data_IF_714167369030
#
_entry.id   IF_714167369030
#
_cell.length_a   1.000
_cell.length_b   1.000
_cell.length_c   1.000
_cell.angle_alpha   90.00
_cell.angle_beta   90.00
_cell.angle_gamma   90.00
#
_symmetry.space_group_name_H-M   'P 1'
#
loop_
_entity.id
_entity.type
_entity.pdbx_description
1 polymer ?
#
# COMPACT_ATOMS: atom_id res chain seq x y z
N UNK A 1 -20.61 15.27 2.57
CA UNK A 1 -19.37 14.13 1.75
C UNK A 1 -19.11 14.80 0.65
N UNK A 2 -19.23 15.01 -0.77
CA UNK A 2 -18.29 15.73 -1.46
C UNK A 2 -17.98 16.40 -1.68
N UNK A 3 -18.33 17.70 -0.89
CA UNK A 3 -17.63 18.57 -0.89
C UNK A 3 -16.47 19.04 0.23
N UNK A 4 -16.65 18.01 1.31
CA UNK A 4 -15.57 17.72 2.08
C UNK A 4 -14.56 17.03 1.92
N UNK A 5 -15.08 16.23 1.05
CA UNK A 5 -13.76 15.35 0.33
C UNK A 5 -13.01 15.97 -0.79
N UNK A 6 -13.48 16.85 -1.41
CA UNK A 6 -13.00 18.00 -2.53
C UNK A 6 -12.08 18.97 -2.14
N UNK A 7 -12.12 19.25 -0.61
CA UNK A 7 -11.74 20.02 -0.05
C UNK A 7 -10.26 19.31 0.70
N UNK A 8 -10.28 18.34 1.14
CA UNK A 8 -9.53 17.35 1.41
C UNK A 8 -8.49 16.95 0.29
N UNK A 9 -8.59 16.37 -0.75
CA UNK A 9 -8.33 16.33 -1.89
C UNK A 9 -7.28 17.15 -2.34
N UNK A 10 -7.72 18.78 -2.17
CA UNK A 10 -7.30 20.31 -2.89
C UNK A 10 -6.01 19.96 -1.71
N UNK A 11 -5.93 20.07 -0.17
CA UNK A 11 -5.45 20.50 0.68
C UNK A 11 -4.05 19.52 0.61
N UNK A 12 -4.22 18.01 0.54
CA UNK A 12 -3.14 17.26 0.19
C UNK A 12 -2.53 16.85 -1.00
N UNK A 13 -3.16 16.82 -2.36
CA UNK A 13 -3.16 16.61 -3.29
C UNK A 13 -2.39 18.02 -4.62
N UNK A 14 -3.14 19.21 -4.37
CA UNK A 14 -3.33 20.41 -5.32
C UNK A 14 -1.92 21.24 -5.21
N UNK A 15 -1.54 21.19 -3.76
CA UNK A 15 -0.92 22.24 -3.34
C UNK A 15 1.26 21.42 -4.17
N UNK A 16 1.73 22.91 -4.01
CA UNK A 16 3.03 22.88 -4.89
C UNK A 16 4.08 21.91 -3.88
N UNK A 17 4.07 21.83 -3.02
CA UNK A 17 4.50 20.82 -1.75
C UNK A 17 3.88 19.60 -0.83
N UNK A 18 2.93 19.35 -1.74
CA UNK A 18 1.71 17.91 -2.05
C UNK A 18 3.19 16.45 -1.97
N UNK A 19 2.23 15.86 -1.21
CA UNK A 19 3.00 14.14 -1.50
C UNK A 19 2.74 14.11 -2.95
N UNK A 20 3.66 12.65 -3.29
CA UNK A 20 3.33 12.39 -4.68
C UNK A 20 1.88 11.54 -4.44
N UNK A 21 1.64 10.50 -3.20
CA UNK A 21 0.68 10.09 -3.22
C UNK A 21 0.05 10.17 -1.81
N UNK A 22 -1.21 9.71 -1.08
CA UNK A 22 -1.88 9.96 -0.17
C UNK A 22 -3.33 8.95 0.15
N UNK A 23 -3.26 7.73 1.44
CA UNK A 23 -3.84 7.26 1.87
C UNK A 23 -5.10 7.57 2.00
N UNK A 24 -6.09 6.87 1.51
CA UNK A 24 -7.84 7.41 1.65
C UNK A 24 -8.55 5.68 1.88
N UNK A 25 -9.61 6.45 2.69
CA UNK A 25 -10.50 5.52 2.88
C UNK A 25 -11.53 5.32 2.06
N UNK A 26 -12.19 3.95 1.67
CA UNK A 26 -13.28 4.04 0.36
C UNK A 26 -14.39 3.28 0.93
N UNK A 27 -14.90 3.67 2.19
CA UNK A 27 -15.85 3.65 2.71
C UNK A 27 -17.23 4.53 2.54
N UNK A 28 -17.23 5.31 1.92
CA UNK A 28 -18.01 6.49 1.75
C UNK A 28 -18.39 6.46 0.14
N UNK A 29 -17.44 5.24 -0.79
CA UNK A 29 -18.05 5.10 -1.64
C UNK A 29 -17.43 6.20 -2.94
N UNK A 30 -17.60 6.35 -3.73
CA UNK A 30 -17.68 7.22 -5.01
C UNK A 30 -17.16 8.75 -4.62
N UNK A 31 -18.17 8.76 -3.94
CA UNK A 31 -18.86 10.20 -3.58
C UNK A 31 -17.48 10.79 -2.68
N UNK A 32 -17.14 9.45 -1.71
CA UNK A 32 -15.64 9.98 -1.23
C UNK A 32 -14.27 9.95 -1.89
N UNK A 33 -14.45 9.40 -2.64
CA UNK A 33 -12.80 8.94 -3.68
C UNK A 33 -12.80 9.86 -4.57
N UNK A 34 -13.92 9.89 -5.64
CA UNK A 34 -13.75 10.56 -7.15
C UNK A 34 -12.65 12.19 -6.97
N UNK A 35 -13.24 13.19 -5.66
CA UNK A 35 -12.59 14.04 -6.01
C UNK A 35 -11.15 13.97 -5.48
N UNK A 36 -10.55 12.46 -5.10
CA UNK A 36 -9.26 12.58 -4.86
C UNK A 36 -8.40 11.88 -5.87
N UNK A 37 -9.48 10.99 -6.99
CA UNK A 37 -9.03 10.46 -8.16
C UNK A 37 -8.97 11.78 -9.19
N UNK A 38 -9.63 12.64 -9.23
CA UNK A 38 -9.53 13.69 -10.32
C UNK A 38 -8.40 14.37 -9.77
N UNK A 39 -8.31 14.85 -8.43
CA UNK A 39 -6.92 15.66 -8.26
C UNK A 39 -5.85 15.22 -8.54
N UNK A 40 -5.62 13.56 -8.27
CA UNK A 40 -4.20 12.67 -8.40
C UNK A 40 -4.02 12.72 -9.87
N UNK A 41 -5.27 12.32 -10.81
CA UNK A 41 -5.20 12.59 -12.22
C UNK A 41 -4.95 13.41 -13.10
N UNK A 42 -5.24 15.23 -12.60
CA UNK A 42 -4.43 16.43 -12.39
C UNK A 42 -3.19 16.76 -12.29
N UNK A 43 -2.38 16.12 -11.20
CA UNK A 43 -1.54 16.40 -11.11
C UNK A 43 -0.25 15.56 -11.35
N UNK A 44 -1.13 13.93 -11.63
CA UNK A 44 0.23 13.00 -11.64
C UNK A 44 0.52 12.57 -10.49
N UNK A 45 0.17 12.58 -9.57
CA UNK A 45 -0.02 11.57 -7.82
C UNK A 45 -0.84 10.39 -8.33
N UNK A 46 -1.01 9.86 -6.84
CA UNK A 46 -1.63 8.88 -6.62
C UNK A 46 -2.65 8.67 -5.29
N UNK A 47 -3.05 7.59 -5.34
CA UNK A 47 -4.07 7.23 -3.98
C UNK A 47 -3.56 5.72 -3.37
N UNK A 48 -3.77 5.35 -2.11
CA UNK A 48 -3.67 4.46 -2.09
C UNK A 48 -5.08 4.00 -0.90
N UNK A 49 -6.11 3.42 -1.51
CA UNK A 49 -7.33 2.91 -0.44
C UNK A 49 -7.17 1.64 0.08
N UNK A 50 -8.18 2.21 1.51
CA UNK A 50 -7.81 0.85 1.94
C UNK A 50 -8.49 -0.50 1.84
N UNK A 51 -8.24 -1.76 1.42
CA UNK A 51 -8.12 -2.85 1.43
C UNK A 51 -8.34 -3.74 2.19
N UNK A 52 -7.07 -4.08 2.57
CA UNK A 52 -6.51 -5.07 3.63
C UNK A 52 -5.54 -4.60 4.84
N UNK A 53 -6.12 -4.39 5.99
CA UNK A 53 -5.44 -3.03 6.44
C UNK A 53 -4.30 -4.52 7.75
N UNK A 54 -3.23 -3.96 8.15
CA UNK A 54 -2.37 -4.89 8.68
C UNK A 54 -2.47 -5.25 10.18
N UNK A 55 -3.65 -4.43 10.63
CA UNK A 55 -3.89 -4.47 12.29
C UNK A 55 -4.95 -5.92 12.07
N UNK A 56 -4.77 -6.24 13.38
CA UNK A 56 -5.26 -7.55 13.99
C UNK A 56 -6.78 -7.27 13.45
N UNK A 57 -7.71 -6.20 14.69
CA UNK A 57 -9.15 -5.85 14.91
C UNK A 57 -9.40 -5.61 13.39
N UNK A 58 -8.63 -5.53 12.11
CA UNK A 58 -8.86 -5.07 10.96
C UNK A 58 -9.65 -5.99 10.29
N UNK A 59 -9.81 -7.63 10.93
CA UNK A 59 -10.50 -8.78 10.53
C UNK A 59 -11.74 -8.74 11.40
N UNK A 60 -12.33 -8.01 12.27
CA UNK A 60 -13.60 -7.67 12.80
C UNK A 60 -14.41 -7.17 11.88
N UNK A 61 -14.27 -6.27 10.74
CA UNK A 61 -14.94 -5.72 9.77
C UNK A 61 -14.89 -6.55 8.11
N UNK A 62 -13.09 -6.72 7.79
CA UNK A 62 -12.96 -6.92 5.99
C UNK A 62 -13.40 -8.27 6.38
N UNK A 63 -13.28 -9.43 7.45
CA UNK A 63 -13.62 -10.46 7.19
C UNK A 63 -15.21 -10.78 7.05
N UNK A 64 -15.82 -9.66 7.36
CA UNK A 64 -17.08 -10.10 6.88
C UNK A 64 -17.49 -10.59 5.79
N UNK A 65 -18.76 -11.41 5.51
CA UNK A 65 -19.15 -12.20 4.43
C UNK A 65 -20.71 -12.01 4.00
N UNK A 66 -20.89 -12.01 2.59
CA UNK A 66 -22.34 -11.62 1.99
C UNK A 66 -23.06 -12.99 1.94
N UNK A 67 -23.66 -13.00 1.45
CA UNK A 67 -24.42 -14.34 1.21
C UNK A 67 -23.92 -15.45 0.32
N UNK A 68 -23.06 -15.32 -0.43
CA UNK A 68 -22.08 -15.73 -1.15
C UNK A 68 -20.56 -15.95 -0.91
N UNK A 69 -20.56 -15.65 0.42
CA UNK A 69 -19.34 -15.91 1.25
C UNK A 69 -17.97 -15.17 0.90
N UNK A 70 -18.40 -14.13 -0.24
CA UNK A 70 -17.45 -13.11 -0.33
C UNK A 70 -17.51 -11.68 0.62
N UNK A 71 -15.83 -11.93 1.03
CA UNK A 71 -15.45 -10.69 2.09
C UNK A 71 -15.47 -9.81 1.69
N UNK A 72 -15.87 -8.74 2.70
CA UNK A 72 -15.55 -7.12 2.67
C UNK A 72 -14.70 -6.71 2.04
N UNK A 73 -13.72 -7.37 2.17
CA UNK A 73 -11.87 -6.96 1.39
C UNK A 73 -11.54 -7.15 0.33
N UNK A 74 -12.60 -8.40 -0.29
CA UNK A 74 -12.21 -8.77 -1.22
C UNK A 74 -13.74 -7.47 -2.47
N UNK A 75 -14.70 -7.72 -1.75
CA UNK A 75 -15.52 -6.08 -2.49
C UNK A 75 -14.51 -5.34 -2.69
N UNK A 76 -14.18 -4.62 -1.47
CA UNK A 76 -13.19 -3.42 -1.73
C UNK A 76 -12.18 -3.42 -2.67
N UNK A 77 -11.30 -4.53 -2.91
CA UNK A 77 -10.41 -5.06 -4.09
C UNK A 77 -11.31 -4.81 -5.43
N UNK A 78 -11.96 -5.67 -5.63
CA UNK A 78 -13.15 -5.41 -6.96
C UNK A 78 -13.47 -4.19 -7.56
N UNK A 79 -13.94 -3.35 -6.11
CA UNK A 79 -14.13 -1.89 -6.36
C UNK A 79 -13.02 -1.13 -7.09
N UNK A 80 -12.03 -1.50 -6.16
CA UNK A 80 -11.04 -0.33 -6.39
C UNK A 80 -10.52 -0.55 -7.70
N UNK A 81 -10.23 -2.26 -7.76
CA UNK A 81 -10.05 -2.62 -9.40
C UNK A 81 -10.95 -1.89 -10.51
N UNK A 82 -12.51 -1.85 -10.36
CA UNK A 82 -12.84 -1.15 -11.20
C UNK A 82 -12.91 0.21 -11.39
N UNK A 83 -12.13 1.24 -10.90
CA UNK A 83 -11.80 2.67 -10.60
C UNK A 83 -10.76 2.84 -12.01
N UNK A 84 -10.63 1.54 -12.35
CA UNK A 84 -9.54 2.10 -13.41
C UNK A 84 -10.20 2.50 -14.86
N UNK A 85 -9.51 3.63 -14.95
CA UNK A 85 -9.76 4.07 -16.77
C UNK A 85 -8.12 4.45 -17.62
N UNK A 86 -8.43 4.91 -18.87
CA UNK A 86 -7.15 5.10 -19.35
C UNK A 86 -6.38 6.16 -19.12
N UNK A 87 -7.38 7.03 -18.35
CA UNK A 87 -6.52 8.55 -17.11
C UNK A 87 -5.86 8.12 -16.29
N UNK A 88 -6.21 6.63 -15.39
CA UNK A 88 -5.67 6.32 -14.17
C UNK A 88 -4.36 5.23 -14.42
N UNK A 89 -4.21 4.41 -16.09
CA UNK A 89 -3.46 3.47 -15.55
C UNK A 89 -2.09 4.34 -16.38
N UNK A 90 -1.06 4.47 -15.92
CA UNK A 90 0.63 4.74 -16.79
C UNK A 90 1.04 4.28 -17.40
N UNK A 91 2.23 4.75 -18.24
CA UNK A 91 2.61 4.10 -19.33
C UNK A 91 3.13 2.42 -18.94
N UNK A 92 3.82 2.58 -17.28
CA UNK A 92 3.78 1.09 -16.80
C UNK A 92 3.28 0.13 -16.69
N UNK A 93 1.74 0.29 -16.77
CA UNK A 93 0.68 -0.84 -16.67
C UNK A 93 0.00 -0.37 -15.82
N UNK A 94 0.50 0.24 -14.41
CA UNK A 94 0.04 0.58 -12.82
C UNK A 94 -0.61 1.66 -13.07
N UNK A 95 -2.25 1.54 -12.28
CA UNK A 95 -2.41 2.70 -11.77
C UNK A 95 -2.19 3.72 -10.68
N UNK A 96 -2.68 5.01 -10.87
CA UNK A 96 -2.39 6.01 -9.79
C UNK A 96 -2.91 5.38 -8.74
N UNK A 97 -4.34 4.53 -8.87
CA UNK A 97 -5.31 4.04 -7.65
C UNK A 97 -4.85 3.26 -7.23
N UNK A 98 -3.95 3.09 -6.06
CA UNK A 98 -3.03 1.71 -5.51
C UNK A 98 -4.01 1.13 -4.46
N UNK A 99 -3.67 -0.02 -3.80
CA UNK A 99 -4.44 -0.29 -2.76
C UNK A 99 -3.58 -0.40 -1.39
N UNK A 100 -3.44 -0.62 -0.10
CA UNK A 100 -3.04 -0.86 1.22
C UNK A 100 -3.70 -2.34 1.24
N UNK A 101 -2.54 -2.90 0.78
CA UNK A 101 -2.88 -4.27 1.83
C UNK A 101 -1.85 -4.96 2.58
N UNK A 102 -1.77 -5.56 3.61
CA UNK A 102 -1.14 -5.49 4.88
C UNK A 102 -0.29 -7.30 4.73
N UNK A 103 1.25 -7.23 4.89
CA UNK A 103 2.03 -8.03 5.06
C UNK A 103 1.60 -8.76 5.89
N UNK A 104 0.64 -8.59 6.93
CA UNK A 104 0.18 -9.58 8.10
C UNK A 104 -0.50 -10.41 7.58
N UNK A 105 -0.89 -11.00 6.50
CA UNK A 105 -1.90 -11.27 5.88
C UNK A 105 -1.26 -11.74 4.45
N UNK A 106 -0.26 -12.69 3.81
CA UNK A 106 0.16 -12.92 2.89
C UNK A 106 -0.26 -13.64 2.32
N UNK A 107 -1.46 -15.05 2.85
CA UNK A 107 -2.51 -15.40 1.68
C UNK A 107 -3.08 -15.02 1.23
N UNK A 108 -3.80 -13.88 1.35
CA UNK A 108 -4.66 -12.92 1.14
C UNK A 108 -4.08 -11.86 0.15
N UNK A 109 -2.88 -11.73 0.60
CA UNK A 109 -2.08 -10.34 -0.07
C UNK A 109 -2.11 -10.86 -1.75
N UNK A 110 -1.63 -12.67 -1.54
CA UNK A 110 -1.35 -13.38 -3.06
C UNK A 110 -2.53 -13.42 -3.59
N UNK A 111 -4.02 -13.37 -3.31
CA UNK A 111 -5.19 -13.55 -3.58
C UNK A 111 -5.59 -12.12 -4.46
N UNK A 112 -5.47 -10.66 -3.60
CA UNK A 112 -5.91 -9.71 -3.50
C UNK A 112 -4.34 -9.03 -4.86
N UNK A 113 -3.35 -9.78 -5.34
CA UNK A 113 -3.08 -9.47 -6.44
C UNK A 113 -3.03 -9.62 -7.79
N UNK A 114 -4.06 -10.68 -7.68
CA UNK A 114 -4.41 -11.25 -8.67
C UNK A 114 -5.72 -10.49 -9.11
N UNK A 115 -6.45 -10.41 -8.16
CA UNK A 115 -7.60 -9.47 -8.22
C UNK A 115 -7.64 -8.10 -8.79
N UNK A 116 -6.39 -7.29 -8.12
CA UNK A 116 -5.82 -6.21 -8.59
C UNK A 116 -4.65 -5.93 -9.12
N UNK A 117 -4.39 -6.77 -10.52
CA UNK A 117 -3.03 -6.22 -11.14
C UNK A 117 -2.09 -5.49 -11.70
N UNK A 118 -3.15 -4.46 -11.94
CA UNK A 118 -2.54 -3.09 -11.86
C UNK A 118 -2.46 -2.06 -10.99
N UNK A 119 -3.11 -2.21 -9.64
CA UNK A 119 -2.41 -1.72 -8.51
C UNK A 119 -1.01 -1.42 -7.84
N UNK A 120 -1.25 -0.35 -7.65
CA UNK A 120 0.77 -0.79 -6.67
C UNK A 120 -0.41 -0.99 -5.20
N UNK A 121 0.54 -1.87 -4.33
CA UNK A 121 0.30 -2.20 -3.24
C UNK A 121 1.39 -1.32 -1.85
N UNK A 122 0.51 -0.64 -1.66
CA UNK A 122 1.39 0.03 -0.29
C UNK A 122 1.03 -1.27 1.08
N UNK A 123 2.40 -1.84 1.31
CA UNK A 123 2.32 -3.12 2.59
C UNK A 123 2.73 -2.61 3.65
N UNK A 124 1.76 -2.13 4.51
CA UNK A 124 2.80 -2.08 6.55
C UNK A 124 2.77 -3.26 6.82
N UNK A 125 3.29 -3.73 7.86
CA UNK A 125 3.55 -4.49 8.74
C UNK A 125 4.86 -5.21 8.55
N UNK A 126 5.75 -5.04 7.79
CA UNK A 126 6.82 -5.11 7.64
C UNK A 126 7.77 -5.12 9.29
N UNK A 127 8.68 -6.28 9.78
CA UNK A 127 9.08 -6.10 11.40
C UNK A 127 8.09 -5.68 12.25
N UNK A 128 7.76 -4.46 12.85
CA UNK A 128 6.92 -4.38 13.82
C UNK A 128 5.68 -4.72 13.98
N UNK A 129 5.32 -4.87 13.22
CA UNK A 129 3.96 -5.95 13.29
C UNK A 129 3.96 -7.18 13.35
N UNK A 130 5.23 -7.63 13.09
CA UNK A 130 5.38 -9.36 12.88
C UNK A 130 5.77 -10.03 11.74
N UNK A 131 5.35 -9.25 10.36
CA UNK A 131 5.11 -9.65 9.12
C UNK A 131 7.04 -9.46 8.83
N UNK A 132 7.12 -10.85 7.92
CA UNK A 132 9.03 -10.79 7.36
C UNK A 132 8.45 -10.24 6.12
N UNK A 133 9.97 -10.41 5.21
CA UNK A 133 10.14 -10.04 4.17
C UNK A 133 9.36 -11.15 2.97
N UNK A 134 9.64 -12.45 3.00
CA UNK A 134 8.67 -13.35 2.41
C UNK A 134 7.43 -13.31 2.56
N UNK A 135 6.67 -12.77 3.62
CA UNK A 135 4.98 -12.42 3.71
C UNK A 135 5.26 -11.27 3.19
N UNK A 136 5.57 -10.19 2.69
CA UNK A 136 6.08 -9.05 1.96
C UNK A 136 5.45 -9.58 0.30
N UNK A 137 6.76 -10.35 0.44
CA UNK A 137 6.58 -10.81 -0.92
C UNK A 137 5.49 -11.45 -2.14
N UNK A 138 4.39 -11.89 -1.01
CA UNK A 138 3.31 -11.88 -1.92
C UNK A 138 2.37 -11.16 -2.44
N UNK A 139 2.67 -9.81 -2.27
CA UNK A 139 2.39 -8.72 -2.46
C UNK A 139 2.96 -8.25 -3.55
N UNK A 140 3.83 -8.83 -4.09
CA UNK A 140 4.57 -8.20 -5.56
C UNK A 140 4.00 -9.00 -6.80
N UNK A 141 3.88 -8.76 -8.48
CA UNK A 141 3.63 -9.33 -9.24
C UNK A 141 4.80 -10.54 -10.00
N UNK A 142 4.61 -11.29 -10.80
CA UNK A 142 5.36 -12.09 -11.27
C UNK A 142 6.90 -11.55 -11.95
N UNK A 143 6.80 -10.54 -12.17
CA UNK A 143 8.04 -9.55 -12.21
C UNK A 143 9.31 -9.10 -10.96
N UNK A 144 8.33 -8.98 -9.93
CA UNK A 144 8.77 -8.59 -8.48
C UNK A 144 8.46 -7.08 -8.62
N UNK A 145 7.59 -6.92 -9.17
CA UNK A 145 7.19 -4.88 -8.75
C UNK A 145 5.46 -5.02 -8.90
N UNK A 146 5.51 -4.14 -8.14
CA UNK A 146 3.78 -3.58 -8.23
C UNK A 146 3.72 -2.87 -6.55
N UNK A 147 4.21 -3.38 -6.13
CA UNK A 147 4.42 -3.14 -3.97
C UNK A 147 5.53 -1.97 -3.64
N UNK A 148 5.07 -1.37 -2.52
CA UNK A 148 6.07 -0.80 -1.87
C UNK A 148 5.78 -0.98 -0.43
N UNK A 149 6.75 -1.48 0.14
CA UNK A 149 6.82 -1.52 1.83
C UNK A 149 7.27 -0.74 2.46
N UNK A 150 6.55 -0.32 3.45
CA UNK A 150 6.66 0.70 4.80
C UNK A 150 6.95 0.29 5.75
N UNK A 151 8.11 0.92 6.35
CA UNK A 151 8.91 0.47 7.78
C UNK A 151 8.85 1.78 8.33
N UNK A 152 8.06 2.22 9.28
CA UNK A 152 8.16 3.45 10.70
C UNK A 152 9.27 3.44 11.01
N UNK A 153 8.55 2.35 12.39
CA UNK A 153 9.43 2.28 13.78
C UNK A 153 10.86 1.50 13.33
N UNK A 154 10.61 -0.15 12.52
CA UNK A 154 12.17 -0.60 12.04
C UNK A 154 13.19 0.45 11.78
N UNK A 155 12.63 1.31 10.81
CA UNK A 155 13.77 2.54 9.92
C UNK A 155 14.18 3.63 10.59
N UNK A 156 12.86 4.57 10.69
CA UNK A 156 12.61 5.82 11.04
C UNK A 156 13.22 6.08 12.82
N UNK A 157 13.26 5.17 13.28
CA UNK A 157 13.71 4.71 14.79
C UNK A 157 14.87 3.94 15.15
N UNK A 158 15.17 3.91 13.93
CA UNK A 158 16.43 2.58 14.28
C UNK A 158 17.62 3.19 15.11
N UNK A 159 18.20 4.63 14.99
CA UNK A 159 18.59 5.30 16.02
C UNK A 159 18.47 4.97 17.43
N UNK A 160 16.92 4.93 17.79
CA UNK A 160 16.67 4.25 19.20
C UNK A 160 16.99 3.15 19.41
N UNK A 161 17.80 2.10 18.64
CA UNK A 161 18.27 0.72 19.14
C UNK A 161 19.20 0.99 19.84
N UNK A 162 19.74 -0.14 20.69
CA UNK A 162 20.90 -0.58 21.09
C UNK A 162 21.62 -1.03 20.14
N UNK A 163 21.69 -1.84 18.92
CA UNK A 163 22.36 -1.87 17.80
C UNK A 163 22.90 -0.62 16.99
N UNK A 164 22.17 0.58 17.73
CA UNK A 164 22.67 1.66 16.89
C UNK A 164 23.73 2.98 17.80
N UNK A 165 23.64 2.25 19.54
CA UNK A 165 24.86 2.80 20.28
C UNK A 165 26.12 3.66 19.53
N UNK A 166 26.22 4.90 19.57
CA UNK A 166 27.09 5.51 19.24
C UNK A 166 27.17 5.94 17.75
N UNK A 167 26.39 5.83 16.80
CA UNK A 167 26.21 5.83 15.62
C UNK A 167 25.71 7.22 15.34
N UNK A 168 25.53 7.92 14.25
CA UNK A 168 24.88 9.13 13.92
C UNK A 168 23.16 8.72 13.45
N UNK A 169 22.41 9.21 14.07
CA UNK A 169 20.84 8.93 13.75
C UNK A 169 20.54 9.04 12.26
N UNK A 170 21.09 9.87 11.28
CA UNK A 170 20.76 9.69 9.64
C UNK A 170 21.52 8.44 8.94
N UNK A 171 23.15 8.08 9.78
CA UNK A 171 23.32 6.53 9.33
C UNK A 171 23.02 5.67 9.79
N UNK A 172 22.46 5.52 11.32
CA UNK A 172 21.42 4.72 11.50
C UNK A 172 19.98 3.96 10.52
N UNK A 173 19.59 5.39 10.37
CA UNK A 173 17.93 5.21 9.57
C UNK A 173 18.78 4.57 7.85
N UNK A 174 19.57 4.85 7.27
CA UNK A 174 20.66 4.67 6.24
C UNK A 174 20.31 3.53 5.97
N UNK A 175 21.25 2.93 7.14
CA UNK A 175 21.69 1.14 7.19
C UNK A 175 20.12 0.38 7.26
N UNK A 176 19.70 0.69 8.09
CA UNK A 176 17.95 0.12 8.60
C UNK A 176 17.35 0.29 7.05
N UNK A 177 16.90 0.87 6.44
CA UNK A 177 16.42 0.91 5.09
C UNK A 177 17.02 0.53 4.00
N UNK A 178 18.78 0.65 3.90
CA UNK A 178 19.49 -0.34 3.01
C UNK A 178 19.02 -1.95 2.93
N UNK A 179 18.87 -2.07 4.63
CA UNK A 179 18.74 -3.97 5.41
C UNK A 179 17.50 -4.22 5.04
N UNK A 180 16.43 -3.09 4.80
CA UNK A 180 15.13 -3.33 4.31
C UNK A 180 15.06 -3.76 3.21
N UNK A 181 15.10 -3.11 2.38
CA UNK A 181 15.56 -2.60 1.14
C UNK A 181 16.16 -4.56 0.50
N UNK A 182 16.82 -4.63 1.04
CA UNK A 182 18.18 -6.21 0.85
C UNK A 182 17.66 -7.13 1.09
N UNK A 183 16.79 -7.08 2.02
CA UNK A 183 15.47 -7.87 2.50
C UNK A 183 14.36 -8.25 1.86
N UNK A 184 13.91 -7.28 1.67
CA UNK A 184 12.64 -7.68 0.55
C UNK A 184 13.23 -8.15 -0.92
N UNK A 185 13.90 -7.64 -1.17
CA UNK A 185 14.66 -7.84 -2.87
C UNK A 185 14.90 -9.20 -2.58
N UNK A 186 15.85 -9.50 -1.83
CA UNK A 186 15.89 -10.95 -1.78
C UNK A 186 14.60 -11.89 -1.62
N UNK A 187 13.64 -11.74 -0.57
CA UNK A 187 12.69 -12.31 -1.01
C UNK A 187 11.97 -12.67 -1.71
N UNK A 188 11.29 -11.72 -2.57
CA UNK A 188 10.83 -11.47 -3.83
C UNK A 188 11.37 -12.13 -4.86
N UNK A 189 12.92 -12.32 -5.38
CA UNK A 189 13.58 -13.08 -6.14
C UNK A 189 13.59 -14.25 -5.58
N UNK A 190 13.44 -14.93 -4.34
CA UNK A 190 13.67 -16.22 -4.31
C UNK A 190 12.05 -16.60 -4.46
N UNK A 191 10.84 -16.10 -3.79
CA UNK A 191 9.79 -16.56 -4.17
C UNK A 191 8.89 -16.29 -5.92
N UNK A 192 9.22 -15.47 -6.25
CA UNK A 192 8.75 -15.00 -8.11
C UNK A 192 9.71 -15.90 -8.70
N UNK A 193 10.98 -16.49 -8.71
CA UNK A 193 12.01 -17.08 -9.07
C UNK A 193 12.68 -16.14 -10.56
N UNK A 194 13.21 -14.83 -9.68
CA UNK A 194 14.05 -13.58 -10.41
C UNK A 194 15.60 -14.26 -10.40
N UNK A 195 16.33 -13.99 -11.04
CA UNK A 195 17.87 -13.91 -11.15
C UNK A 195 18.44 -12.49 -10.64
#
# INVERSE_FOLDING_TARGET
IGSTATAYAQAHLLREDAPDCVTVNGYLGRDGLDPFIAAATATGKGLFVLVRTSNPSGAELQDLEDAAGIKLYEHMATYVAALDTAATVGKRGYSCIGAVVGATWPAQAAELRTMMPKQLFLVPGYGAQGATAADCAASFDSAGRGAIVNASRSVLYAFAKESAAGMDWADAVEQAAGALATDVASAVRAEKGLD
#
